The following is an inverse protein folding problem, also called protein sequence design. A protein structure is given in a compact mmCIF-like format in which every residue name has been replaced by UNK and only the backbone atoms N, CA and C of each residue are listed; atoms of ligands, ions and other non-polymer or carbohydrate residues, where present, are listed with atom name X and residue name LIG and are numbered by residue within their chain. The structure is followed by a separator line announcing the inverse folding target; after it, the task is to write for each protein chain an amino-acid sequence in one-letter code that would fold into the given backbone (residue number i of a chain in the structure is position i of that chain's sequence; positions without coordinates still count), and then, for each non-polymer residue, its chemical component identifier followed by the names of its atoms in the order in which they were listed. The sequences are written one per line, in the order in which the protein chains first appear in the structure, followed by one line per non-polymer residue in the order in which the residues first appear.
data_IF_838085851281
#
_entry.id   IF_838085851281
#
_cell.length_a   1.000
_cell.length_b   1.000
_cell.length_c   1.000
_cell.angle_alpha   90.00
_cell.angle_beta   90.00
_cell.angle_gamma   90.00
#
_symmetry.space_group_name_H-M   'P 1'
#
loop_
_entity.id
_entity.type
_entity.pdbx_description
1 polymer ?
#
# COMPACT_ATOMS: atom_id res chain seq x y z
N UNK A 1 7.99 -0.07 -7.42
CA UNK A 1 8.08 1.17 -6.07
C UNK A 1 8.92 2.15 -6.94
N UNK A 2 8.83 3.39 -6.83
CA UNK A 2 9.55 4.51 -7.18
C UNK A 2 11.37 4.80 -6.15
N UNK A 3 12.59 4.78 -6.61
CA UNK A 3 13.08 4.98 -5.56
C UNK A 3 12.74 6.26 -5.05
N UNK A 4 13.09 6.14 -3.59
CA UNK A 4 12.80 7.20 -2.38
C UNK A 4 11.50 7.03 -1.80
N UNK A 5 10.90 5.29 -1.78
CA UNK A 5 9.64 4.82 -1.79
C UNK A 5 8.32 5.98 -1.87
N UNK A 6 8.69 6.75 -2.59
CA UNK A 6 7.51 7.93 -2.72
C UNK A 6 7.56 8.92 -1.90
N UNK A 7 8.44 8.98 -1.16
CA UNK A 7 8.37 10.47 -0.42
C UNK A 7 9.46 11.67 -1.01
N UNK A 8 8.93 12.87 -1.44
CA UNK A 8 9.60 14.08 -1.88
C UNK A 8 9.61 14.94 -1.19
N UNK A 9 10.38 15.98 -1.77
CA UNK A 9 10.84 17.27 -1.50
C UNK A 9 10.60 17.78 -2.69
N UNK A 10 9.85 18.68 -2.93
CA UNK A 10 9.82 20.15 -4.05
C UNK A 10 9.46 21.24 -3.21
N UNK A 11 10.83 21.89 -3.91
CA UNK A 11 10.60 23.42 -3.36
C UNK A 11 9.30 24.60 -3.35
N UNK A 12 8.62 23.88 -4.26
CA UNK A 12 7.58 24.96 -4.48
C UNK A 12 6.14 24.35 -4.17
N UNK A 13 6.09 23.45 -4.57
CA UNK A 13 4.51 22.24 -4.03
C UNK A 13 4.80 21.36 -2.54
N UNK A 14 6.03 21.14 -2.22
CA UNK A 14 6.22 21.16 -1.31
C UNK A 14 7.40 21.06 -0.49
N UNK A 15 7.32 22.40 0.15
CA UNK A 15 8.45 22.58 0.88
C UNK A 15 8.91 22.01 2.19
N UNK A 16 8.68 20.56 2.52
CA UNK A 16 8.63 19.94 3.37
C UNK A 16 8.62 18.47 2.65
N UNK A 17 9.02 17.28 3.49
CA UNK A 17 9.13 16.15 2.66
C UNK A 17 7.70 15.34 2.76
N UNK A 18 7.12 15.00 2.57
CA UNK A 18 5.55 14.57 1.76
C UNK A 18 5.82 12.87 1.45
N UNK A 19 4.90 12.48 1.49
CA UNK A 19 4.62 11.06 1.17
C UNK A 19 3.60 11.28 -0.47
N UNK A 20 3.74 10.81 -1.53
CA UNK A 20 2.64 10.62 -2.41
C UNK A 20 1.86 9.49 -2.13
N UNK A 21 0.54 9.98 -1.84
CA UNK A 21 -0.50 8.83 -1.34
C UNK A 21 -0.61 7.61 -2.43
N UNK A 22 -0.28 7.47 -3.37
CA UNK A 22 -0.29 5.98 -4.54
C UNK A 22 0.78 5.44 -3.89
N UNK A 23 1.90 5.88 -3.11
CA UNK A 23 3.10 4.70 -2.71
C UNK A 23 2.66 4.51 -1.16
N UNK A 24 1.89 4.92 -0.34
CA UNK A 24 1.42 4.76 0.82
C UNK A 24 0.33 3.80 0.55
N UNK A 25 -0.85 4.01 -0.41
CA UNK A 25 -1.65 2.91 -0.67
C UNK A 25 -1.05 1.60 -1.26
N UNK A 26 -0.30 1.69 -1.78
CA UNK A 26 0.35 0.18 -2.10
C UNK A 26 1.76 -0.34 -1.45
N UNK A 27 2.10 0.71 -0.10
CA UNK A 27 2.40 0.24 1.28
C UNK A 27 1.64 -0.78 2.13
N UNK A 28 0.77 -0.32 2.42
CA UNK A 28 -0.59 -0.93 3.25
C UNK A 28 -1.28 -2.35 2.00
N UNK A 29 -1.21 -1.91 0.77
CA UNK A 29 -1.89 -3.01 0.45
C UNK A 29 -0.86 -4.62 0.74
N UNK A 30 0.57 -4.55 0.83
CA UNK A 30 1.73 -4.64 0.43
C UNK A 30 1.36 -5.63 1.83
N UNK A 31 1.26 -4.74 3.09
CA UNK A 31 1.47 -5.10 4.10
C UNK A 31 0.45 -6.11 4.86
N UNK A 32 -1.05 -5.78 4.15
CA UNK A 32 -1.81 -6.66 4.61
C UNK A 32 -1.72 -7.90 3.92
N UNK A 33 -0.89 -8.05 2.52
CA UNK A 33 -0.74 -9.36 1.76
C UNK A 33 -0.15 -10.03 2.94
N UNK A 34 1.30 -9.32 3.15
CA UNK A 34 2.28 -10.41 3.91
C UNK A 34 1.27 -10.52 5.31
N UNK A 35 1.03 -9.55 6.21
CA UNK A 35 0.14 -10.47 7.14
C UNK A 35 -1.00 -11.11 7.05
N UNK A 36 -1.58 -11.50 5.96
CA UNK A 36 -2.63 -12.36 5.59
C UNK A 36 -1.87 -13.88 4.98
N UNK A 37 -0.84 -14.03 4.80
CA UNK A 37 0.18 -15.04 4.25
C UNK A 37 0.32 -15.39 5.26
N UNK A 38 1.33 -14.87 6.12
CA UNK A 38 1.99 -14.69 7.33
C UNK A 38 1.25 -15.75 8.31
N UNK A 39 -0.35 -15.07 8.22
CA UNK A 39 -1.07 -16.11 9.35
C UNK A 39 -1.64 -17.44 8.78
N UNK A 40 -1.60 -16.84 7.11
CA UNK A 40 -2.21 -18.58 6.51
C UNK A 40 -1.25 -19.74 6.57
N UNK A 41 0.17 -19.63 6.90
CA UNK A 41 0.85 -20.16 7.07
C UNK A 41 1.31 -20.80 8.57
N UNK A 42 0.87 -20.04 9.40
CA UNK A 42 1.18 -20.11 10.65
C UNK A 42 -0.02 -21.12 11.35
N UNK A 43 -1.04 -20.95 10.32
CA UNK A 43 -2.23 -21.89 10.69
C UNK A 43 -2.00 -23.26 9.75
N UNK A 44 -1.13 -22.91 8.64
CA UNK A 44 -1.13 -24.53 8.31
C UNK A 44 -0.02 -25.24 8.91
N UNK A 45 0.92 -24.54 9.74
CA UNK A 45 1.82 -25.23 10.49
C UNK A 45 1.15 -25.57 11.66
N UNK A 46 0.34 -25.07 12.73
CA UNK A 46 -0.20 -25.05 13.60
C UNK A 46 -1.62 -26.09 13.23
N UNK A 47 -2.04 -27.10 12.42
CA UNK A 47 -2.19 -28.17 12.16
C UNK A 47 -4.06 -28.27 13.01
N UNK A 48 -4.65 -27.40 13.50
CA UNK A 48 -5.45 -27.35 14.42
C UNK A 48 -5.78 -25.91 15.30
N UNK A 49 -6.08 -25.22 14.95
CA UNK A 49 -7.19 -24.24 15.65
C UNK A 49 -8.53 -24.47 15.18
N UNK A 50 -9.37 -24.76 16.52
CA UNK A 50 -10.85 -25.52 16.17
C UNK A 50 -11.48 -24.20 15.47
N UNK A 51 -12.32 -24.97 14.13
CA UNK A 51 -13.10 -23.79 13.64
C UNK A 51 -14.27 -23.08 14.01
N UNK A 52 -13.99 -22.03 14.27
CA UNK A 52 -15.06 -20.79 14.77
C UNK A 52 -16.06 -21.24 13.49
N UNK A 53 -16.92 -21.22 13.69
CA UNK A 53 -18.02 -21.88 12.69
C UNK A 53 -18.48 -20.90 12.01
N UNK A 54 -18.88 -19.72 12.43
CA UNK A 54 -19.38 -18.11 11.70
C UNK A 54 -17.99 -17.96 10.89
N UNK A 55 -16.71 -18.07 11.13
CA UNK A 55 -15.43 -17.64 10.81
C UNK A 55 -15.37 -18.92 9.43
N UNK A 56 -15.71 -20.14 9.54
CA UNK A 56 -15.46 -21.05 8.38
C UNK A 56 -16.89 -20.80 7.77
N UNK A 57 -17.90 -20.69 8.04
CA UNK A 57 -19.07 -20.04 7.09
C UNK A 57 -18.96 -18.94 6.47
N UNK A 58 -18.41 -18.22 7.07
CA UNK A 58 -18.05 -16.75 5.76
C UNK A 58 -17.01 -17.04 5.39
N UNK A 59 -15.74 -17.36 5.45
CA UNK A 59 -14.15 -18.17 4.87
C UNK A 59 -14.76 -19.35 3.99
N UNK A 60 -14.82 -20.08 4.06
CA UNK A 60 -15.65 -21.06 2.83
C UNK A 60 -16.06 -20.54 1.23
N UNK A 61 -16.16 -18.81 1.44
CA UNK A 61 -16.75 -18.50 0.34
C UNK A 61 -15.34 -17.86 -0.31
N UNK A 62 -14.46 -17.59 0.29
CA UNK A 62 -13.26 -16.77 -0.12
C UNK A 62 -11.75 -17.81 0.19
N UNK A 63 -11.42 -18.59 -0.67
CA UNK A 63 -10.04 -19.23 -0.81
C UNK A 63 -8.99 -18.33 -1.15
N UNK A 64 -7.86 -19.06 -0.70
CA UNK A 64 -6.36 -18.22 -0.99
C UNK A 64 -6.16 -17.71 -2.29
N UNK A 65 -6.67 -18.86 -3.30
CA UNK A 65 -6.66 -18.21 -4.78
C UNK A 65 -7.47 -16.98 -4.78
N UNK A 66 -8.87 -16.97 -4.74
CA UNK A 66 -9.85 -15.92 -4.45
C UNK A 66 -9.30 -14.61 -3.85
N UNK A 67 -8.45 -14.36 -2.49
CA UNK A 67 -7.73 -13.23 -2.00
C UNK A 67 -6.46 -13.03 -2.82
N UNK A 68 -5.78 -13.96 -3.56
CA UNK A 68 -4.57 -13.79 -4.96
C UNK A 68 -5.32 -12.73 -5.04
N UNK A 69 -6.33 -13.30 -6.59
CA UNK A 69 -6.90 -12.03 -7.08
C UNK A 69 -7.31 -10.95 -6.32
N UNK A 70 -8.22 -10.93 -5.54
CA UNK A 70 -8.72 -9.76 -4.89
C UNK A 70 -7.36 -8.55 -4.98
N UNK A 71 -6.08 -9.05 -3.87
CA UNK A 71 -4.92 -8.59 -3.79
C UNK A 71 -4.47 -7.44 -5.16
N UNK A 72 -4.29 -8.31 -6.10
CA UNK A 72 -4.06 -8.08 -7.51
C UNK A 72 -5.34 -6.49 -8.14
N UNK A 73 -6.23 -7.13 -7.80
CA UNK A 73 -7.17 -6.56 -8.39
C UNK A 73 -7.46 -5.17 -7.63
N UNK A 74 -7.24 -5.41 -6.34
CA UNK A 74 -7.21 -3.81 -5.55
C UNK A 74 -6.07 -2.97 -6.23
N UNK A 75 -4.69 -3.28 -6.28
CA UNK A 75 -3.50 -3.30 -6.86
C UNK A 75 -3.41 -2.20 -8.02
N UNK A 76 -4.25 -2.70 -8.51
CA UNK A 76 -4.71 -2.56 -10.31
C UNK A 76 -5.57 -1.07 -10.07
N UNK A 77 -6.76 -1.38 -9.50
CA UNK A 77 -7.58 -0.12 -9.05
C UNK A 77 -6.83 1.04 -8.45
N UNK A 78 -5.85 0.70 -7.82
CA UNK A 78 -4.83 1.87 -6.82
C UNK A 78 -4.36 2.40 -8.23
N UNK A 79 -3.31 1.69 -8.35
CA UNK A 79 -2.78 2.08 -10.03
C UNK A 79 -3.20 3.21 -11.28
N UNK A 80 -4.66 2.62 -11.15
CA UNK A 80 -5.43 3.31 -11.94
C UNK A 80 -5.87 4.44 -11.81
N UNK A 81 -6.14 5.27 -10.20
CA UNK A 81 -6.58 6.25 -9.25
C UNK A 81 -5.00 6.95 -9.57
N UNK A 82 -4.15 6.09 -9.34
CA UNK A 82 -2.17 7.14 -9.40
C UNK A 82 -2.53 8.51 -8.02
N UNK A 83 -3.17 8.21 -7.33
CA UNK A 83 -3.67 9.37 -6.52
C UNK A 83 -2.24 10.15 -6.40
N UNK A 84 -2.06 11.52 -6.50
CA UNK A 84 -0.71 12.19 -6.38
C UNK A 84 -0.98 13.29 -5.25
N UNK A 85 -2.55 13.35 -4.30
CA UNK A 85 -2.42 13.83 -3.11
C UNK A 85 -0.79 13.52 -2.30
N UNK A 86 -0.70 14.47 -2.04
CA UNK A 86 0.52 14.93 -0.76
C UNK A 86 0.41 14.67 0.58
N UNK A 87 0.42 13.33 1.22
CA UNK A 87 0.45 13.56 2.52
C UNK A 87 1.52 14.26 3.68
N UNK A 88 0.69 14.64 4.61
CA UNK A 88 1.96 14.36 5.81
C UNK A 88 2.51 13.34 6.46
N UNK A 89 3.96 13.82 6.17
CA UNK A 89 4.90 12.45 7.05
C UNK A 89 5.29 12.66 8.53
N UNK A 90 4.80 12.06 9.55
CA UNK A 90 5.28 12.19 10.63
C UNK A 90 6.33 11.72 10.91
N UNK A 91 6.90 12.79 11.61
CA UNK A 91 8.47 13.00 11.59
C UNK A 91 9.35 12.09 12.46
N UNK A 92 8.27 11.46 13.54
CA UNK A 92 8.57 10.13 14.39
C UNK A 92 8.17 8.92 14.14
N UNK A 93 7.75 9.35 12.86
CA UNK A 93 6.91 7.28 13.15
C UNK A 93 6.93 7.07 11.57
N UNK A 94 7.53 7.98 10.46
CA UNK A 94 7.78 8.33 9.09
C UNK A 94 6.96 7.65 8.82
N UNK A 95 5.20 7.51 8.67
CA UNK A 95 4.46 7.59 8.67
C UNK A 95 3.39 8.58 8.02
N UNK A 96 1.86 8.39 7.18
CA UNK A 96 1.58 9.41 6.76
C UNK A 96 -0.07 8.94 7.02
N UNK A 97 -0.97 9.83 7.22
CA UNK A 97 -2.66 9.60 7.61
C UNK A 97 -3.50 8.95 6.45
N UNK A 98 -3.16 9.46 4.98
CA UNK A 98 -4.02 9.15 3.92
C UNK A 98 -5.60 9.75 3.98
N UNK A 99 -6.03 10.72 4.91
CA UNK A 99 -6.88 10.92 4.95
C UNK A 99 -7.60 12.69 4.33
N UNK A 100 -8.55 13.10 4.44
CA UNK A 100 -9.25 14.28 4.04
C UNK A 100 -8.96 14.90 2.73
N UNK A 101 -8.39 14.12 1.75
CA UNK A 101 -8.25 14.51 0.50
C UNK A 101 -8.80 14.46 -0.17
N UNK A 102 -9.26 15.57 -1.64
CA UNK A 102 -10.47 14.49 -2.99
C UNK A 102 -9.75 14.02 -3.77
N UNK A 103 -9.93 12.70 -4.24
CA UNK A 103 -9.50 12.16 -5.43
C UNK A 103 -9.71 11.92 -7.07
N UNK A 104 -8.42 11.72 -7.62
CA UNK A 104 -8.94 11.89 -9.16
C UNK A 104 -7.82 11.22 -10.07
N UNK A 105 -8.03 10.22 -10.61
CA UNK A 105 -7.68 9.43 -11.67
C UNK A 105 -6.27 10.05 -12.17
N UNK A 106 -5.05 9.33 -12.49
CA UNK A 106 -3.95 10.04 -13.43
C UNK A 106 -3.10 8.77 -13.73
N UNK A 107 -2.23 9.28 -14.88
CA UNK A 107 -1.04 8.35 -15.15
C UNK A 107 0.16 8.20 -14.02
N UNK A 108 -0.10 6.27 -14.04
CA UNK A 108 1.07 6.52 -12.71
C UNK A 108 2.31 6.30 -12.90
N UNK A 109 2.90 6.19 -14.29
CA UNK A 109 3.71 6.31 -14.36
C UNK A 109 4.50 7.59 -14.84
N UNK A 110 4.07 8.48 -15.17
CA UNK A 110 4.36 9.70 -14.48
C UNK A 110 4.26 10.02 -13.28
N UNK A 111 3.63 9.92 -12.23
CA UNK A 111 3.84 9.89 -10.89
C UNK A 111 4.96 9.14 -10.37
N UNK A 112 5.28 8.13 -10.99
CA UNK A 112 6.99 7.32 -10.51
C UNK A 112 7.79 8.18 -11.03
N UNK A 113 7.73 8.44 -11.88
CA UNK A 113 8.90 9.39 -12.82
C UNK A 113 9.10 10.36 -11.95
N UNK A 114 7.94 11.51 -11.77
CA UNK A 114 8.03 12.69 -10.36
C UNK A 114 8.57 12.43 -9.39
N UNK A 115 7.80 11.25 -8.39
CA UNK A 115 8.74 10.73 -7.62
C UNK A 115 10.04 10.25 -7.28
N UNK A 116 10.83 9.44 -8.76
CA UNK A 116 11.83 9.28 -8.71
C UNK A 116 12.95 10.60 -8.87
N UNK A 117 12.35 11.59 -9.46
CA UNK A 117 13.06 13.09 -9.61
C UNK A 117 13.01 13.91 -8.63
N UNK A 118 12.07 13.94 -7.90
CA UNK A 118 11.74 14.66 -6.08
C UNK A 118 12.41 13.76 -4.89
N UNK A 119 13.14 12.53 -5.17
CA UNK A 119 12.83 11.51 -4.25
C UNK A 119 13.67 12.04 -2.91
N UNK A 120 13.37 11.81 -1.99
CA UNK A 120 14.10 12.66 -0.17
C UNK A 120 15.27 11.15 -0.09
N UNK A 121 15.41 10.33 -0.73
CA UNK A 121 16.09 9.29 -0.40
C UNK A 121 16.34 8.12 -1.76
N UNK A 122 17.41 7.34 -1.22
CA UNK A 122 17.38 6.47 -2.45
C UNK A 122 17.01 5.24 -2.56
N UNK A 123 16.34 5.31 -1.03
CA UNK A 123 15.55 3.56 -0.44
C UNK A 123 15.19 2.65 -1.78
N UNK A 124 14.79 1.61 -1.85
CA UNK A 124 14.22 0.73 -2.56
C UNK A 124 13.02 -0.25 -1.72
N UNK A 125 12.07 -0.83 -2.90
CA UNK A 125 11.20 -1.51 -2.20
C UNK A 125 9.67 -0.85 -1.50
N UNK A 126 9.04 -1.96 -1.02
CA UNK A 126 7.83 -1.31 -0.47
C UNK A 126 8.15 -1.32 1.31
N UNK A 127 8.94 -1.82 1.68
CA UNK A 127 8.93 -1.98 2.86
C UNK A 127 10.32 -1.22 3.53
#
# INVERSE_FOLDING_TARGET
MPMGRGFIYHPDISPEVKGIAIFHQLHCLHGLRLAFYGMYHELEILNGTVPNAYIQAQTARVSVGHLRHCFDYLRRALICAADTNLEYVNLTTDATTGWGYPRMCRNFESVKEFAETWKNSTDTGIM
#
